data_IF_251322174322
#
_entry.id   IF_251322174322
#
_cell.length_a   1.000
_cell.length_b   1.000
_cell.length_c   1.000
_cell.angle_alpha   90.00
_cell.angle_beta   90.00
_cell.angle_gamma   90.00
#
_symmetry.space_group_name_H-M   'P 1'
#
loop_
_entity.id
_entity.type
_entity.pdbx_description
1 polymer ?
#
# COMPACT_ATOMS: atom_id res chain seq x y z
N UNK A 1 -28.40 5.98 10.07
CA UNK A 1 -26.67 5.69 9.72
C UNK A 1 -26.61 5.91 8.01
N UNK A 2 -25.46 5.53 8.06
CA UNK A 2 -25.40 5.67 6.14
C UNK A 2 -26.22 4.56 5.96
N UNK A 3 -26.65 3.30 6.31
CA UNK A 3 -27.28 2.10 5.78
C UNK A 3 -28.53 2.72 5.68
N UNK A 4 -29.37 3.38 6.91
CA UNK A 4 -30.43 3.51 6.14
C UNK A 4 -30.97 4.76 4.63
N UNK A 5 -30.05 5.78 5.07
CA UNK A 5 -30.29 6.41 4.07
C UNK A 5 -29.70 5.74 2.55
N UNK A 6 -29.37 4.40 2.79
CA UNK A 6 -28.92 3.62 1.57
C UNK A 6 -29.80 2.80 1.07
N UNK A 7 -30.68 2.44 2.49
CA UNK A 7 -32.04 1.29 1.92
C UNK A 7 -33.11 2.22 1.61
N UNK A 8 -33.28 3.25 2.20
CA UNK A 8 -34.41 4.50 1.66
C UNK A 8 -34.01 4.67 0.47
N UNK A 9 -33.04 4.78 -0.35
CA UNK A 9 -33.03 5.11 -1.47
C UNK A 9 -32.79 3.58 -2.37
N UNK A 10 -32.93 2.23 -1.89
CA UNK A 10 -33.02 0.95 -2.62
C UNK A 10 -33.74 0.14 -1.91
N UNK A 11 -35.11 0.68 -1.86
CA UNK A 11 -35.72 -0.50 -1.53
C UNK A 11 -36.64 -1.58 -2.03
N UNK A 12 -35.12 -2.23 -2.75
CA UNK A 12 -35.11 -3.53 -3.76
C UNK A 12 -33.84 -4.22 -2.43
N UNK A 13 -33.54 -3.76 -1.64
CA UNK A 13 -32.34 -3.62 -0.74
C UNK A 13 -30.98 -3.70 -1.68
N UNK A 14 -30.12 -3.86 -0.74
CA UNK A 14 -28.89 -3.91 -0.96
C UNK A 14 -27.87 -5.12 -1.13
N UNK A 15 -27.72 -5.52 -2.22
CA UNK A 15 -26.37 -6.49 -3.02
C UNK A 15 -25.02 -6.24 -2.59
N UNK A 16 -24.29 -6.89 -1.46
CA UNK A 16 -23.01 -7.02 -0.97
C UNK A 16 -22.29 -8.25 -1.52
N UNK A 17 -21.50 -7.99 -1.97
CA UNK A 17 -20.24 -8.18 -2.60
C UNK A 17 -18.91 -8.69 -1.93
N UNK A 18 -18.31 -9.67 -2.11
CA UNK A 18 -16.71 -9.69 -1.59
C UNK A 18 -15.96 -9.08 -2.28
N UNK A 19 -14.59 -8.03 -1.73
CA UNK A 19 -14.01 -7.70 -3.13
C UNK A 19 -13.40 -8.66 -3.96
N UNK A 20 -13.30 -8.01 -5.15
CA UNK A 20 -13.12 -8.98 -6.41
C UNK A 20 -11.77 -9.28 -6.85
N UNK A 21 -10.79 -8.26 -6.07
CA UNK A 21 -9.12 -9.10 -6.07
C UNK A 21 -8.62 -9.41 -5.37
N UNK A 22 -9.07 -10.35 -4.49
CA UNK A 22 -9.08 -10.66 -3.33
C UNK A 22 -9.53 -12.67 -3.15
N UNK A 23 -8.45 -13.33 -2.89
CA UNK A 23 -9.46 -14.51 -2.64
C UNK A 23 -10.54 -14.28 -1.70
N UNK A 24 -11.75 -15.17 -2.05
CA UNK A 24 -13.21 -15.33 -1.06
C UNK A 24 -12.20 -16.31 -0.30
N UNK A 25 -12.50 -16.14 1.19
CA UNK A 25 -12.16 -17.34 2.56
C UNK A 25 -13.81 -18.33 2.41
N UNK A 26 -14.63 -16.80 2.41
CA UNK A 26 -15.56 -16.96 3.23
C UNK A 26 -16.92 -16.00 3.29
N UNK A 27 -18.38 -15.97 2.37
CA UNK A 27 -18.94 -14.81 2.34
C UNK A 27 -18.24 -13.83 2.19
N UNK A 28 -18.56 -12.79 2.93
CA UNK A 28 -17.94 -11.08 2.78
C UNK A 28 -16.41 -11.36 3.09
N UNK A 29 -15.97 -12.48 3.21
CA UNK A 29 -14.87 -12.45 3.88
C UNK A 29 -13.34 -12.35 2.90
N UNK A 30 -12.38 -12.11 2.77
CA UNK A 30 -11.48 -11.97 1.66
C UNK A 30 -9.91 -12.32 2.33
N UNK A 31 -9.38 -13.15 1.63
CA UNK A 31 -7.88 -13.08 2.48
C UNK A 31 -7.03 -11.92 1.86
N UNK A 32 -6.85 -11.00 2.59
CA UNK A 32 -5.64 -10.11 2.28
C UNK A 32 -4.57 -9.70 2.50
N UNK A 33 -3.56 -11.06 2.60
CA UNK A 33 -2.57 -11.08 2.79
C UNK A 33 -1.24 -10.72 1.91
N UNK A 34 -2.17 -10.97 1.07
CA UNK A 34 -1.22 -9.95 0.02
C UNK A 34 -0.89 -8.26 -0.14
N UNK A 35 -2.14 -7.39 0.49
CA UNK A 35 -1.71 -6.53 1.24
C UNK A 35 -0.75 -6.25 2.60
N UNK A 36 -0.39 -7.19 3.61
CA UNK A 36 0.02 -7.48 4.37
C UNK A 36 1.67 -7.48 3.55
N UNK A 37 2.01 -7.91 2.78
CA UNK A 37 2.83 -8.48 1.91
C UNK A 37 3.82 -7.70 0.95
N UNK A 38 3.21 -6.47 0.87
CA UNK A 38 3.16 -5.28 -0.18
C UNK A 38 3.29 -4.21 1.16
N UNK A 39 3.01 -4.28 2.28
CA UNK A 39 3.68 -3.48 3.23
C UNK A 39 5.43 -3.91 3.77
N UNK A 40 5.42 -5.03 3.80
CA UNK A 40 6.31 -5.90 4.12
C UNK A 40 7.69 -5.46 3.12
N UNK A 41 7.21 -5.56 1.77
CA UNK A 41 8.34 -5.19 0.79
C UNK A 41 8.40 -3.95 0.88
N UNK A 42 7.64 -3.32 0.84
CA UNK A 42 8.08 -1.17 1.21
C UNK A 42 8.61 -1.33 2.74
N UNK A 43 9.01 -2.32 3.10
CA UNK A 43 9.59 -1.87 4.40
C UNK A 43 8.63 -0.93 5.44
N UNK A 44 7.72 -1.25 5.61
CA UNK A 44 6.51 -0.12 6.16
C UNK A 44 6.14 -0.13 7.46
N UNK A 45 7.56 -0.10 8.14
CA UNK A 45 7.79 0.01 9.59
C UNK A 45 9.20 0.93 9.82
N UNK A 46 9.60 1.46 11.41
CA UNK A 46 10.36 2.05 11.62
C UNK A 46 11.46 0.85 12.41
N UNK A 47 12.71 0.31 12.03
CA UNK A 47 13.55 -0.53 12.27
C UNK A 47 14.05 -0.13 13.62
N UNK A 48 14.51 1.00 13.81
CA UNK A 48 14.82 2.00 14.70
C UNK A 48 14.15 2.80 15.92
N UNK A 49 13.46 2.30 16.75
CA UNK A 49 12.36 3.21 17.55
C UNK A 49 13.05 3.27 18.29
N UNK A 50 12.49 4.51 19.24
CA UNK A 50 13.29 5.07 20.52
C UNK A 50 12.50 4.81 21.73
N UNK A 51 12.10 3.81 21.68
CA UNK A 51 11.40 2.95 22.66
C UNK A 51 13.03 3.20 24.22
N UNK A 52 12.18 3.30 25.40
CA UNK A 52 13.28 4.02 26.25
C UNK A 52 12.74 5.61 26.77
N UNK A 53 13.18 5.73 27.86
CA UNK A 53 13.14 6.73 28.37
C UNK A 53 13.79 7.77 27.92
N UNK A 54 14.05 7.91 26.44
CA UNK A 54 14.68 8.83 25.71
C UNK A 54 14.31 10.26 25.61
N UNK A 55 12.94 10.69 26.08
CA UNK A 55 12.60 12.06 26.25
C UNK A 55 11.28 11.99 25.14
N UNK A 56 10.93 13.08 24.95
CA UNK A 56 9.84 13.69 23.21
C UNK A 56 10.37 13.08 22.22
N UNK A 57 11.57 12.68 21.82
CA UNK A 57 12.13 11.86 20.37
C UNK A 57 12.20 13.24 19.44
N UNK A 58 12.47 13.00 18.29
CA UNK A 58 13.23 13.91 17.57
C UNK A 58 12.05 15.02 17.16
N UNK A 59 12.53 16.30 16.93
CA UNK A 59 11.36 17.61 17.02
C UNK A 59 11.52 17.76 15.36
N UNK A 60 9.89 18.34 15.27
CA UNK A 60 9.61 17.73 13.59
C UNK A 60 9.00 19.47 13.17
N UNK A 61 9.17 19.71 12.57
CA UNK A 61 8.13 20.96 12.29
C UNK A 61 6.54 20.48 11.84
N UNK A 62 5.72 21.65 12.11
CA UNK A 62 4.39 21.29 11.81
C UNK A 62 3.69 21.05 10.55
N UNK A 63 4.91 21.81 9.56
CA UNK A 63 4.54 21.65 8.34
C UNK A 63 5.15 20.00 7.92
N UNK A 64 5.73 19.49 8.28
CA UNK A 64 5.83 17.93 7.74
C UNK A 64 5.24 16.98 8.86
N UNK A 65 4.67 17.42 9.72
CA UNK A 65 3.65 16.90 10.57
C UNK A 65 2.29 16.76 10.04
N UNK A 66 1.85 18.00 9.09
CA UNK A 66 0.76 18.44 8.67
C UNK A 66 0.34 17.53 6.96
N UNK A 67 2.16 17.29 6.76
CA UNK A 67 2.16 16.11 5.00
C UNK A 67 2.03 14.74 5.35
N UNK A 68 2.70 14.61 6.57
CA UNK A 68 2.83 12.70 6.91
C UNK A 68 1.69 12.44 7.89
N UNK A 69 1.07 13.24 8.93
CA UNK A 69 -0.08 12.62 9.57
C UNK A 69 -1.31 12.55 8.51
N UNK A 70 -1.80 12.53 7.69
CA UNK A 70 -2.89 11.78 6.62
C UNK A 70 -2.75 10.57 6.13
N UNK A 71 -1.26 10.07 5.98
CA UNK A 71 -0.57 9.09 5.67
C UNK A 71 -1.24 8.06 6.76
N UNK A 72 -0.94 8.34 7.81
CA UNK A 72 -0.77 7.45 8.70
C UNK A 72 -2.33 6.78 9.20
N UNK A 73 -3.55 7.77 9.10
CA UNK A 73 -4.86 7.07 9.11
C UNK A 73 -5.24 6.20 8.66
N UNK A 74 -4.15 5.37 8.00
CA UNK A 74 -4.66 4.29 6.88
C UNK A 74 -5.07 2.88 7.59
N UNK A 75 -6.25 2.52 7.03
CA UNK A 75 -6.73 1.81 8.55
C UNK A 75 -6.51 0.36 7.30
N UNK A 76 -6.13 0.42 6.31
CA UNK A 76 -5.31 -0.88 5.49
C UNK A 76 -7.05 -1.76 5.19
N UNK A 77 -7.97 -1.10 4.64
CA UNK A 77 -9.46 -1.64 4.53
C UNK A 77 -9.35 -2.04 3.05
N UNK A 78 -8.39 -2.08 2.27
CA UNK A 78 -8.38 -2.29 0.45
C UNK A 78 -9.17 -1.65 -0.52
N UNK A 79 -10.02 -0.80 0.21
CA UNK A 79 -10.93 -0.09 -1.13
C UNK A 79 -9.87 0.76 -2.38
N UNK A 80 -8.83 1.04 -1.78
CA UNK A 80 -7.84 1.94 -2.83
C UNK A 80 -6.98 0.97 -4.02
N UNK A 81 -7.26 -0.79 -3.47
CA UNK A 81 -6.88 -1.33 -4.25
C UNK A 81 -7.87 -2.14 -5.31
N UNK A 82 -8.94 -2.30 -4.47
CA UNK A 82 -10.21 -3.24 -5.05
C UNK A 82 -10.22 -1.99 -6.65
N UNK A 83 -10.10 -0.68 -5.80
CA UNK A 83 -10.82 0.40 -7.52
C UNK A 83 -9.67 0.84 -8.25
N UNK A 84 -8.17 0.78 -8.13
CA UNK A 84 -7.26 0.77 -9.00
C UNK A 84 -7.24 -0.86 -9.85
N UNK A 85 -7.30 0.30 -11.03
CA UNK A 85 -7.18 -0.67 -12.16
C UNK A 85 -5.58 -1.29 -12.37
N UNK A 86 -4.83 -1.13 -12.11
CA UNK A 86 -2.99 -1.37 -11.93
C UNK A 86 -3.59 -2.57 -11.25
N UNK A 87 -3.82 -2.49 -9.92
CA UNK A 87 -3.89 -3.64 -8.69
C UNK A 87 -4.81 -5.48 -9.13
N UNK A 88 -4.30 -6.00 -10.33
CA UNK A 88 -5.23 -6.99 -11.30
C UNK A 88 -4.97 -7.73 -9.96
N UNK A 89 -6.05 -8.95 -10.17
CA UNK A 89 -6.40 -9.96 -9.55
C UNK A 89 -5.42 -10.82 -9.87
N UNK A 90 -4.61 -11.29 -9.19
CA UNK A 90 -3.68 -12.68 -9.31
C UNK A 90 -4.34 -14.03 -9.23
N UNK A 91 -5.14 -14.67 -10.42
CA UNK A 91 -5.32 -16.10 -10.41
C UNK A 91 -3.77 -16.99 -10.65
N UNK A 92 -3.85 -17.89 -9.54
CA UNK A 92 -2.88 -18.55 -10.22
C UNK A 92 -3.31 -20.23 -9.64
N UNK A 93 -3.57 -20.97 -10.72
CA UNK A 93 -4.13 -22.34 -10.25
C UNK A 93 -2.84 -23.46 -9.91
N UNK A 94 -2.70 -24.11 -8.73
CA UNK A 94 -2.48 -25.34 -8.59
C UNK A 94 -2.34 -26.02 -10.00
N UNK A 95 -0.52 -26.58 -10.14
CA UNK A 95 -0.46 -27.67 -11.61
C UNK A 95 -0.21 -28.88 -10.73
N UNK A 96 -1.04 -29.71 -11.72
CA UNK A 96 -0.84 -31.42 -11.29
C UNK A 96 0.25 -31.60 -11.07
N UNK A 97 0.44 -32.39 -9.89
CA UNK A 97 1.64 -32.91 -9.17
C UNK A 97 2.73 -31.69 -8.54
N UNK A 98 2.10 -30.64 -8.64
CA UNK A 98 2.96 -29.41 -7.54
C UNK A 98 2.92 -29.58 -6.36
N UNK A 99 3.41 -29.49 -5.37
CA UNK A 99 3.61 -29.28 -3.72
C UNK A 99 2.63 -28.46 -3.50
N UNK A 100 2.13 -28.36 -2.52
CA UNK A 100 1.35 -27.00 -1.62
C UNK A 100 2.51 -25.86 -1.42
N UNK A 101 3.72 -26.53 -1.04
CA UNK A 101 5.03 -25.30 -1.09
C UNK A 101 5.26 -24.54 -1.83
N UNK A 102 5.53 -25.38 -3.57
CA UNK A 102 5.82 -24.59 -4.61
C UNK A 102 4.64 -24.29 -5.01
N UNK A 103 3.27 -24.53 -4.77
CA UNK A 103 2.23 -23.67 -5.50
C UNK A 103 2.27 -22.54 -4.50
N UNK A 104 2.44 -22.36 -2.95
CA UNK A 104 2.58 -20.96 -2.48
C UNK A 104 3.83 -20.36 -2.99
N UNK A 105 5.25 -20.91 -3.33
CA UNK A 105 6.50 -20.05 -3.38
C UNK A 105 5.92 -19.68 -5.01
N UNK A 106 5.06 -19.94 -5.91
CA UNK A 106 4.76 -19.05 -7.33
C UNK A 106 3.64 -18.33 -6.87
N UNK A 107 3.34 -18.57 -6.07
CA UNK A 107 1.75 -17.30 -5.68
C UNK A 107 2.26 -16.01 -5.16
N UNK A 108 3.33 -16.31 -4.16
CA UNK A 108 4.10 -15.48 -3.19
C UNK A 108 4.69 -14.55 -4.73
N UNK A 109 5.70 -15.13 -5.12
CA UNK A 109 6.32 -14.08 -6.80
C UNK A 109 5.71 -13.60 -7.77
N UNK A 110 4.32 -14.38 -7.59
CA UNK A 110 3.05 -13.20 -8.60
C UNK A 110 2.66 -12.72 -8.19
N UNK A 111 2.75 -12.10 -6.15
CA UNK A 111 2.01 -11.04 -6.00
C UNK A 111 3.53 -10.50 -5.67
N UNK A 112 4.66 -10.25 -5.53
CA UNK A 112 5.80 -9.63 -5.61
C UNK A 112 6.32 -9.05 -6.88
N UNK A 113 5.74 -10.07 -8.28
CA UNK A 113 5.60 -8.88 -9.53
C UNK A 113 4.38 -7.99 -9.68
N UNK A 114 3.47 -8.19 -8.96
CA UNK A 114 1.84 -6.85 -9.29
C UNK A 114 2.59 -6.24 -8.13
N UNK A 115 1.71 -4.91 -8.87
CA UNK A 115 1.62 -3.78 -8.19
C UNK A 115 1.23 -3.36 -7.24
N UNK A 116 2.34 -2.77 -6.79
CA UNK A 116 2.37 -2.51 -5.18
C UNK A 116 1.05 -2.09 -4.60
N UNK A 117 -0.03 -0.86 -5.37
CA UNK A 117 -0.75 -0.49 -4.96
C UNK A 117 -0.48 0.84 -4.04
N UNK A 118 -1.70 1.88 -4.20
CA UNK A 118 -1.29 3.05 -3.23
C UNK A 118 -1.31 3.24 -1.94
N UNK A 119 -2.20 2.25 -1.59
CA UNK A 119 -2.05 2.19 -0.14
C UNK A 119 -0.21 1.98 0.62
N UNK A 120 0.42 1.02 0.05
CA UNK A 120 2.09 0.55 0.01
C UNK A 120 2.57 1.38 -0.49
N UNK A 121 2.75 2.40 -1.35
CA UNK A 121 3.42 3.47 -1.91
C UNK A 121 3.30 4.66 -0.26
N UNK A 122 1.62 4.66 -0.10
CA UNK A 122 2.07 6.02 0.30
C UNK A 122 2.15 5.31 2.48
N UNK A 123 2.39 5.03 2.76
CA UNK A 123 3.10 3.72 3.66
C UNK A 123 4.31 3.97 3.57
N UNK A 124 5.58 3.74 2.88
CA UNK A 124 6.23 3.53 2.62
C UNK A 124 7.13 5.20 2.35
N UNK A 125 5.89 6.38 1.73
CA UNK A 125 6.66 7.59 2.16
C UNK A 125 5.75 8.39 3.31
N UNK A 126 4.99 7.92 4.04
CA UNK A 126 5.08 8.00 5.94
C UNK A 126 5.93 7.89 6.47
N UNK A 127 6.57 6.50 6.22
CA UNK A 127 8.11 6.13 6.84
C UNK A 127 9.26 6.91 6.21
N UNK A 128 9.23 7.41 5.20
CA UNK A 128 10.33 7.90 4.23
C UNK A 128 10.33 9.65 4.80
N UNK A 129 9.38 9.96 5.34
CA UNK A 129 9.16 11.50 5.52
C UNK A 129 9.12 11.57 7.29
N UNK A 130 9.44 10.04 7.61
CA UNK A 130 9.53 10.37 9.35
C UNK A 130 11.02 10.87 10.06
N UNK A 131 11.45 11.34 10.78
CA UNK A 131 12.31 12.03 11.32
C UNK A 131 13.29 10.40 12.27
N UNK A 132 12.95 9.46 11.87
CA UNK A 132 13.79 8.28 12.25
C UNK A 132 13.63 7.20 11.44
N UNK A 133 12.57 7.32 10.63
CA UNK A 133 12.34 5.93 9.35
C UNK A 133 13.24 6.90 7.89
N UNK A 134 13.45 7.75 7.97
CA UNK A 134 14.29 8.04 6.62
C UNK A 134 15.54 7.74 6.53
N UNK A 135 16.16 7.05 7.66
CA UNK A 135 16.93 6.31 8.00
C UNK A 135 17.70 5.00 6.86
N UNK A 136 16.24 4.67 6.51
CA UNK A 136 16.11 3.24 5.93
C UNK A 136 14.89 3.95 4.89
N UNK A 137 15.29 5.27 4.29
CA UNK A 137 14.24 5.49 2.87
C UNK A 137 15.10 4.52 1.48
N UNK A 138 16.53 4.62 1.47
CA UNK A 138 16.85 4.32 0.40
C UNK A 138 16.43 2.75 0.13
N UNK A 139 16.57 1.96 1.40
CA UNK A 139 15.59 0.44 1.31
C UNK A 139 14.01 0.40 0.82
N UNK A 140 13.46 1.24 1.11
CA UNK A 140 12.48 1.33 0.60
C UNK A 140 11.91 2.28 -0.85
N UNK A 141 13.08 2.88 -1.36
CA UNK A 141 13.03 3.48 -2.66
C UNK A 141 13.47 2.12 -3.35
N UNK A 142 14.44 1.04 -3.33
CA UNK A 142 14.87 0.50 -4.00
C UNK A 142 13.65 -0.78 -4.18
N UNK A 143 12.64 -1.05 -3.14
CA UNK A 143 11.63 -1.05 -3.26
C UNK A 143 10.19 -0.76 -4.00
N UNK A 144 10.45 -0.21 -4.30
CA UNK A 144 9.21 1.09 -4.89
C UNK A 144 10.17 1.34 -6.22
N UNK A 145 10.98 0.94 -6.77
CA UNK A 145 12.02 1.08 -7.83
C UNK A 145 11.99 -0.41 -8.98
N UNK A 146 11.47 -1.37 -7.91
CA UNK A 146 11.90 -2.51 -8.03
C UNK A 146 10.28 -3.21 -9.65
N UNK A 147 9.80 -4.46 -9.59
CA UNK A 147 8.69 -4.73 -10.18
C UNK A 147 7.56 -4.61 -9.58
N UNK A 148 6.89 -4.38 -10.22
CA UNK A 148 4.74 -3.67 -9.62
C UNK A 148 4.81 -2.65 -8.66
N UNK A 149 6.27 -1.56 -8.45
CA UNK A 149 7.10 -0.37 -8.24
C UNK A 149 5.84 0.73 -8.36
N UNK A 150 6.42 1.54 -8.50
CA UNK A 150 5.36 3.00 -8.87
C UNK A 150 5.51 3.32 -10.34
N UNK A 151 6.07 3.03 -10.61
CA UNK A 151 6.43 2.97 -12.12
C UNK A 151 5.30 2.58 -13.18
N UNK A 152 4.28 1.55 -12.39
CA UNK A 152 3.07 0.91 -12.63
C UNK A 152 1.80 1.64 -12.49
N UNK A 153 1.50 2.96 -11.39
CA UNK A 153 0.82 3.54 -11.61
C UNK A 153 0.12 4.18 -12.79
N UNK A 154 -1.27 4.00 -13.34
CA UNK A 154 -1.61 4.81 -14.38
C UNK A 154 -2.05 5.89 -14.10
N UNK A 155 -2.00 6.70 -12.80
CA UNK A 155 -2.96 7.40 -12.24
C UNK A 155 -3.71 8.06 -12.43
N UNK A 156 -5.00 6.41 -12.17
CA UNK A 156 -6.35 6.64 -12.53
C UNK A 156 -7.26 7.11 -11.51
N UNK A 157 -6.64 7.74 -10.34
CA UNK A 157 -7.25 8.18 -9.10
C UNK A 157 -8.19 8.03 -8.36
N UNK A 158 -8.65 6.50 -8.74
CA UNK A 158 -10.13 6.35 -8.32
C UNK A 158 -9.66 5.73 -6.83
N UNK A 159 -8.30 5.80 -6.32
CA UNK A 159 -7.64 5.60 -4.99
C UNK A 159 -8.15 6.67 -4.17
N UNK A 160 -7.87 7.99 -4.74
CA UNK A 160 -8.33 9.01 -3.38
C UNK A 160 -10.16 8.94 -3.60
N UNK A 161 -10.48 8.64 -4.90
CA UNK A 161 -12.04 9.09 -4.75
C UNK A 161 -12.80 7.97 -3.91
N UNK A 162 -12.11 6.67 -3.70
CA UNK A 162 -13.26 6.03 -2.50
C UNK A 162 -12.44 5.68 -1.34
N UNK A 163 -11.53 6.21 -0.96
CA UNK A 163 -10.95 6.73 -0.17
C UNK A 163 -11.62 7.19 1.57
N UNK A 164 -12.11 5.98 2.41
CA UNK A 164 -12.93 6.38 3.59
C UNK A 164 -11.91 7.28 4.09
N UNK A 165 -11.03 7.86 4.37
CA UNK A 165 -10.20 8.30 5.11
C UNK A 165 -9.72 10.14 4.61
N UNK A 166 -9.87 10.01 3.09
CA UNK A 166 -9.42 11.19 2.49
C UNK A 166 -7.59 11.31 2.13
N UNK A 167 -7.24 10.43 2.72
CA UNK A 167 -5.76 10.55 1.91
C UNK A 167 -5.38 10.69 0.92
N UNK A 168 -4.41 11.65 1.15
CA UNK A 168 -4.09 12.33 -0.15
C UNK A 168 -3.08 11.43 -1.38
N UNK A 169 -3.66 10.03 -1.68
CA UNK A 169 -2.93 9.30 -2.13
C UNK A 169 -2.02 9.66 -3.36
N UNK A 170 -2.78 9.84 -4.62
CA UNK A 170 -1.77 10.83 -5.56
C UNK A 170 -0.85 11.69 -5.45
N UNK A 171 -1.29 12.83 -4.58
CA UNK A 171 0.34 13.08 -3.95
C UNK A 171 1.27 12.69 -3.50
N UNK A 172 0.93 11.63 -2.42
CA UNK A 172 2.20 10.48 -1.84
C UNK A 172 3.01 9.48 -2.61
N UNK A 173 1.93 9.33 -3.90
CA UNK A 173 3.12 8.56 -5.27
C UNK A 173 3.47 9.52 -5.53
N UNK A 174 3.20 10.56 -6.08
CA UNK A 174 3.83 11.83 -7.25
C UNK A 174 5.31 12.18 -5.85
N UNK A 175 5.43 11.72 -4.61
CA UNK A 175 6.07 12.35 -3.95
C UNK A 175 7.12 11.14 -4.11
N UNK A 176 7.02 9.88 -3.71
CA UNK A 176 7.80 8.72 -4.17
C UNK A 176 8.20 8.64 -5.15
N UNK A 177 7.57 9.01 -6.50
CA UNK A 177 8.34 9.12 -8.12
C UNK A 177 9.10 9.96 -7.97
N UNK A 178 9.00 11.58 -7.55
CA UNK A 178 10.29 12.73 -7.23
C UNK A 178 11.55 12.24 -6.18
N UNK A 179 11.29 11.30 -5.33
CA UNK A 179 12.09 10.57 -4.33
C UNK A 179 13.11 9.79 -4.83
N UNK A 180 12.08 8.56 -5.62
CA UNK A 180 12.93 7.71 -6.59
C UNK A 180 14.02 8.22 -7.18
N UNK A 181 13.41 9.40 -8.64
CA UNK A 181 14.02 10.01 -9.11
C UNK A 181 15.50 10.18 -8.57
N UNK A 182 15.22 10.78 -7.38
CA UNK A 182 16.66 11.33 -6.46
C UNK A 182 17.63 10.05 -5.85
N UNK A 183 16.89 9.49 -5.87
CA UNK A 183 17.77 8.03 -5.32
C UNK A 183 18.30 7.55 -6.58
N UNK A 184 17.27 7.24 -7.60
CA UNK A 184 18.01 6.77 -8.90
C UNK A 184 19.71 7.63 -9.44
N UNK A 185 19.31 9.11 -9.28
CA UNK A 185 20.32 9.75 -9.50
C UNK A 185 21.58 9.75 -8.96
N UNK A 186 21.76 9.46 -7.64
CA UNK A 186 22.43 9.41 -6.64
C UNK A 186 23.21 7.92 -7.21
N UNK A 187 22.37 6.97 -7.24
CA UNK A 187 22.70 5.70 -7.44
C UNK A 187 23.61 5.44 -8.99
N UNK A 188 23.61 6.43 -9.49
CA UNK A 188 24.44 6.58 -10.85
C UNK A 188 25.34 7.27 -10.68
N UNK A 189 25.57 8.47 -9.88
CA UNK A 189 26.79 8.84 -9.31
C UNK A 189 28.17 9.02 -8.52
N UNK A 190 27.51 7.61 -7.73
CA UNK A 190 28.30 7.21 -6.31
C UNK A 190 28.92 5.41 -6.58
N UNK A 191 28.70 5.05 -8.38
CA UNK A 191 29.60 4.33 -8.97
C UNK A 191 30.76 4.31 -9.77
#
# INVERSE_FOLDING_TARGET
ALVDRVLENNPGGIELRPMSKFPVLRDLVVDRSRMYRTLERVKAWIPVDGYGDRGAGPRESQASQEVRYPLSECMTCGCCVEACPQFAKVEILQRSGETDAEFTARQQQAYDESFLGAAAISQAMLFNDHPTGHMNADERLEALSGPGGVQVCGNAQNCVAVCPKSIPLTTSIARAGRQLTGYMFRRLFDR
#
